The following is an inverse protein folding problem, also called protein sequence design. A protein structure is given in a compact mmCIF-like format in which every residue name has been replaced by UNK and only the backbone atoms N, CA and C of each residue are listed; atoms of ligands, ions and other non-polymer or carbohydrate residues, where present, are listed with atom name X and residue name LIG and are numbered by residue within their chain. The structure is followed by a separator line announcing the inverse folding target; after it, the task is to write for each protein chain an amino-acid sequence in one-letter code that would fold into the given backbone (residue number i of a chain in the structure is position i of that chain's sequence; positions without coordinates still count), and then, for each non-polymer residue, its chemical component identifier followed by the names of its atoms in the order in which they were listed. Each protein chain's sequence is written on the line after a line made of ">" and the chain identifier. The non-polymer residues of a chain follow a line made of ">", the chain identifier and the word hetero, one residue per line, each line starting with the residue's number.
data_IF_947563305010
#
_entry.id   IF_947563305010
#
_cell.length_a   1.000
_cell.length_b   1.000
_cell.length_c   1.000
_cell.angle_alpha   90.00
_cell.angle_beta   90.00
_cell.angle_gamma   90.00
#
_symmetry.space_group_name_H-M   'P 1'
#
loop_
_entity.id
_entity.type
_entity.pdbx_description
1 polymer ?
#
# COMPACT_ATOMS: atom_id res chain seq x y z
N UNK A 1 -14.71 75.07 36.84
CA UNK A 1 -14.84 73.60 36.88
C UNK A 1 -13.90 72.23 36.02
N UNK A 2 -13.42 72.03 36.85
CA UNK A 2 -12.05 71.15 36.24
C UNK A 2 -12.67 69.08 36.38
N UNK A 3 -12.11 68.95 35.08
CA UNK A 3 -13.04 67.47 34.99
C UNK A 3 -11.24 66.69 35.60
N UNK A 4 -11.30 65.30 36.17
CA UNK A 4 -10.50 64.91 36.41
C UNK A 4 -9.72 63.95 35.52
N UNK A 5 -8.57 63.60 34.99
CA UNK A 5 -7.98 62.76 33.80
C UNK A 5 -7.93 61.30 34.50
N UNK A 6 -8.69 60.02 34.41
CA UNK A 6 -8.73 59.07 34.47
C UNK A 6 -7.40 58.19 33.38
N UNK A 7 -6.46 58.01 34.11
CA UNK A 7 -5.52 56.64 33.69
C UNK A 7 -6.37 55.18 33.06
N UNK A 8 -6.25 55.42 32.22
CA UNK A 8 -6.59 53.94 31.75
C UNK A 8 -5.15 53.48 31.57
N UNK A 9 -4.65 52.49 32.70
CA UNK A 9 -3.67 51.42 32.74
C UNK A 9 -4.16 50.26 31.48
N UNK A 10 -3.28 50.07 30.48
CA UNK A 10 -3.32 49.30 29.20
C UNK A 10 -2.18 48.11 30.14
N UNK A 11 -3.05 46.84 30.32
CA UNK A 11 -2.35 45.59 30.98
C UNK A 11 -1.73 44.93 29.59
N UNK A 12 0.22 44.88 29.42
CA UNK A 12 0.29 44.71 27.78
C UNK A 12 0.38 42.47 28.29
N UNK A 13 -0.44 42.30 28.00
CA UNK A 13 -0.34 40.68 28.16
C UNK A 13 0.33 40.09 27.27
N UNK A 14 2.23 39.99 27.89
CA UNK A 14 2.93 39.27 26.77
C UNK A 14 2.87 38.09 26.24
N UNK A 15 2.52 37.85 24.96
CA UNK A 15 2.39 36.62 24.39
C UNK A 15 3.68 36.37 24.06
N UNK A 16 4.33 35.46 24.73
CA UNK A 16 5.27 34.76 24.68
C UNK A 16 5.17 33.80 23.41
N UNK A 17 5.45 34.65 22.00
CA UNK A 17 5.94 34.20 20.65
C UNK A 17 6.81 33.26 20.52
N UNK A 18 6.70 31.51 21.16
CA UNK A 18 7.29 30.37 21.21
C UNK A 18 8.07 30.74 19.48
N UNK A 19 8.92 30.78 19.21
CA UNK A 19 9.96 30.80 18.16
C UNK A 19 9.89 29.25 17.53
N UNK A 20 8.83 29.15 16.84
CA UNK A 20 8.97 27.46 16.18
C UNK A 20 9.88 28.46 15.07
N UNK A 21 11.12 27.86 14.86
CA UNK A 21 12.02 27.46 13.60
C UNK A 21 11.64 26.57 12.75
N UNK A 22 10.31 26.63 12.18
CA UNK A 22 10.45 25.80 11.05
C UNK A 22 11.26 26.29 10.11
N UNK A 23 12.11 25.96 9.67
CA UNK A 23 12.76 26.29 8.28
C UNK A 23 11.57 26.44 7.27
N UNK A 24 11.24 27.36 7.17
CA UNK A 24 10.29 27.55 6.08
C UNK A 24 10.60 27.74 4.69
N UNK A 25 10.30 26.38 3.89
CA UNK A 25 9.78 25.73 2.84
C UNK A 25 8.65 26.61 2.80
N UNK A 26 9.02 27.55 1.14
CA UNK A 26 8.25 28.99 0.64
C UNK A 26 6.99 28.55 -0.15
N UNK A 27 5.94 27.42 0.51
CA UNK A 27 5.44 26.68 -0.06
C UNK A 27 3.70 26.27 0.48
N UNK A 28 2.56 26.01 -0.19
CA UNK A 28 1.76 25.63 0.48
C UNK A 28 2.25 23.92 0.48
N UNK A 29 1.28 22.99 1.57
CA UNK A 29 1.82 21.75 1.56
C UNK A 29 1.57 20.97 0.21
N UNK A 30 0.50 20.80 -0.73
CA UNK A 30 0.49 20.61 -2.08
C UNK A 30 1.77 20.64 -2.92
N UNK A 31 2.39 22.26 -2.72
CA UNK A 31 3.69 22.79 -3.73
C UNK A 31 4.87 21.84 -2.97
N UNK A 32 4.94 21.92 -1.57
CA UNK A 32 6.15 20.90 -1.19
C UNK A 32 5.81 20.02 -1.60
N UNK A 33 4.98 18.79 -1.33
CA UNK A 33 4.22 17.29 -1.86
C UNK A 33 4.80 17.44 -3.31
N UNK A 34 4.43 18.18 -4.18
CA UNK A 34 4.67 18.10 -5.51
C UNK A 34 6.07 18.68 -5.89
N UNK A 35 7.08 19.46 -4.91
CA UNK A 35 8.15 19.58 -4.92
C UNK A 35 9.23 17.95 -4.69
N UNK A 36 8.64 17.49 -3.68
CA UNK A 36 9.36 16.19 -3.53
C UNK A 36 9.13 15.12 -4.38
N UNK A 37 7.85 14.74 -5.42
CA UNK A 37 7.80 14.13 -6.59
C UNK A 37 8.39 14.65 -7.92
N UNK A 38 8.87 15.99 -7.88
CA UNK A 38 9.50 16.51 -9.02
C UNK A 38 11.78 16.13 -8.64
N UNK A 39 11.87 16.11 -7.14
CA UNK A 39 13.04 15.89 -6.72
C UNK A 39 13.21 14.61 -6.44
N UNK A 40 12.25 13.42 -6.75
CA UNK A 40 12.42 11.67 -6.86
C UNK A 40 12.55 11.31 -8.04
N UNK A 41 12.40 12.44 -9.42
CA UNK A 41 12.39 12.12 -10.52
C UNK A 41 13.33 12.46 -10.75
N UNK A 42 14.36 13.15 -10.40
CA UNK A 42 15.73 13.48 -10.68
C UNK A 42 16.65 13.15 -9.71
N UNK A 43 15.95 12.15 -8.84
CA UNK A 43 16.95 10.75 -8.05
C UNK A 43 17.43 11.37 -6.94
N UNK A 44 17.24 12.97 -6.66
CA UNK A 44 17.17 13.14 -5.54
C UNK A 44 16.16 13.09 -4.24
N UNK A 45 16.11 12.16 -3.28
CA UNK A 45 15.43 11.19 -3.01
C UNK A 45 15.40 11.52 -1.50
N UNK A 46 17.08 12.18 -1.18
CA UNK A 46 17.04 13.09 0.28
C UNK A 46 16.23 14.38 -0.01
N UNK A 47 15.93 15.18 -0.71
CA UNK A 47 15.17 16.47 -0.55
C UNK A 47 13.90 16.08 -0.91
N UNK A 48 13.41 14.56 -1.46
CA UNK A 48 12.18 14.42 -1.66
C UNK A 48 12.26 13.77 -0.06
N UNK A 49 12.66 13.17 0.30
CA UNK A 49 12.39 12.77 1.92
C UNK A 49 12.09 14.08 3.13
N UNK A 50 13.10 15.04 2.90
CA UNK A 50 13.08 16.43 4.21
C UNK A 50 11.64 16.77 3.67
N UNK A 51 11.01 16.97 2.24
CA UNK A 51 10.02 17.94 1.82
C UNK A 51 8.44 16.87 2.53
N UNK A 52 8.73 15.81 2.33
CA UNK A 52 7.45 14.76 2.99
C UNK A 52 7.59 14.78 4.10
N UNK A 53 8.32 14.75 5.00
CA UNK A 53 8.39 14.40 6.14
C UNK A 53 8.08 15.15 6.95
N UNK A 54 7.61 16.75 7.42
CA UNK A 54 6.97 17.82 7.29
C UNK A 54 5.19 17.62 6.72
N UNK A 55 5.35 16.80 6.34
CA UNK A 55 3.37 16.72 5.90
C UNK A 55 3.38 15.31 6.33
N UNK A 56 3.80 14.83 6.27
CA UNK A 56 3.52 12.89 6.93
C UNK A 56 3.54 13.29 8.58
N UNK A 57 4.17 13.85 9.00
CA UNK A 57 4.51 14.29 10.57
C UNK A 57 2.80 15.30 10.59
N UNK A 58 2.30 15.48 9.70
CA UNK A 58 0.98 16.39 9.93
C UNK A 58 -0.16 15.79 9.52
N UNK A 59 -0.18 14.43 9.43
CA UNK A 59 -0.84 13.35 8.76
C UNK A 59 -1.27 13.07 7.82
N UNK A 60 -0.64 13.75 6.82
CA UNK A 60 -1.25 13.20 5.23
C UNK A 60 -0.63 11.74 5.09
N UNK A 61 -1.95 10.73 4.58
CA UNK A 61 -1.44 9.64 4.37
C UNK A 61 -0.42 9.33 3.43
N UNK A 62 -0.83 10.09 2.34
CA UNK A 62 0.52 9.86 0.71
C UNK A 62 1.52 9.49 1.37
N UNK A 63 2.09 11.24 2.43
CA UNK A 63 2.89 11.35 2.34
C UNK A 63 3.76 10.19 3.32
N UNK A 64 3.04 9.95 4.26
CA UNK A 64 3.25 9.13 4.93
C UNK A 64 3.63 7.61 4.14
N UNK A 65 2.48 7.17 3.17
CA UNK A 65 3.30 5.71 2.49
C UNK A 65 4.48 6.19 1.90
N UNK A 66 4.89 7.67 1.39
CA UNK A 66 5.80 7.45 0.95
C UNK A 66 7.17 7.72 1.71
N UNK A 67 7.04 8.10 2.95
CA UNK A 67 8.42 7.82 3.73
C UNK A 67 8.60 6.62 4.65
N UNK A 68 7.15 5.56 4.50
CA UNK A 68 7.81 4.41 4.79
C UNK A 68 8.44 3.37 3.46
N UNK A 69 8.19 4.04 2.22
CA UNK A 69 9.08 3.45 0.94
C UNK A 69 10.14 3.97 1.04
N UNK A 70 10.52 5.37 1.91
CA UNK A 70 11.74 5.33 1.74
C UNK A 70 12.81 4.54 2.77
N UNK A 71 12.60 4.66 3.89
CA UNK A 71 12.87 3.47 5.18
C UNK A 71 13.04 2.19 4.65
N UNK A 72 11.96 1.83 3.91
CA UNK A 72 12.36 0.29 3.71
C UNK A 72 13.14 0.05 2.67
N UNK A 73 13.01 0.82 1.69
CA UNK A 73 14.04 0.35 0.47
C UNK A 73 15.58 1.75 0.74
N UNK A 74 15.94 2.51 1.42
CA UNK A 74 17.05 3.34 1.84
C UNK A 74 17.01 4.69 0.99
N UNK A 75 15.96 5.12 0.55
CA UNK A 75 16.18 6.23 -0.41
C UNK A 75 15.63 7.51 0.07
N UNK A 76 16.66 8.03 -0.25
CA UNK A 76 17.21 9.56 0.74
C UNK A 76 17.57 9.23 3.00
N UNK A 77 17.07 8.44 2.80
CA UNK A 77 17.51 8.14 4.54
C UNK A 77 18.01 6.46 4.29
N UNK A 78 18.68 6.21 5.24
CA UNK A 78 19.53 4.57 5.67
C UNK A 78 17.94 4.10 5.95
N UNK A 79 18.00 2.92 5.33
CA UNK A 79 17.25 1.74 5.12
C UNK A 79 16.94 1.15 6.78
N UNK A 80 15.50 1.59 6.78
CA UNK A 80 15.43 0.77 8.68
C UNK A 80 14.01 0.17 8.22
N UNK A 81 13.01 -1.09 8.59
CA UNK A 81 12.22 -1.75 8.52
C UNK A 81 11.34 -1.12 9.33
N UNK A 82 11.91 -0.70 10.92
CA UNK A 82 11.08 -0.80 11.95
C UNK A 82 10.73 0.77 11.63
N UNK A 83 10.93 1.50 10.89
CA UNK A 83 10.64 3.11 10.63
C UNK A 83 9.77 2.95 9.59
N UNK A 84 9.73 2.12 8.67
CA UNK A 84 8.59 1.68 7.60
C UNK A 84 7.43 1.48 8.07
N UNK A 85 7.81 0.70 8.96
CA UNK A 85 6.87 0.08 9.44
C UNK A 85 5.26 0.79 10.59
N UNK A 86 6.38 1.78 11.37
CA UNK A 86 5.67 2.57 12.03
C UNK A 86 5.02 3.66 10.64
N UNK A 87 5.34 4.20 9.88
CA UNK A 87 4.65 5.32 8.89
C UNK A 87 3.86 4.72 8.13
N UNK A 88 4.11 3.36 7.26
CA UNK A 88 3.16 2.52 6.50
C UNK A 88 1.72 1.92 7.91
N UNK A 89 1.79 1.95 8.95
CA UNK A 89 0.43 1.43 9.96
C UNK A 89 0.12 3.06 10.34
N UNK A 90 0.48 3.95 10.43
CA UNK A 90 0.08 5.62 10.62
C UNK A 90 -1.14 5.77 9.47
N UNK A 91 -0.78 5.87 8.33
CA UNK A 91 -1.83 5.73 7.16
C UNK A 91 -2.36 4.35 6.71
N UNK A 92 -2.18 3.07 6.71
CA UNK A 92 -3.02 2.21 6.93
C UNK A 92 -4.35 2.28 8.19
N UNK A 93 -3.74 3.23 9.17
CA UNK A 93 -5.04 3.38 10.29
C UNK A 93 -5.81 3.99 9.51
N UNK A 94 -5.61 5.00 8.75
CA UNK A 94 -6.38 6.20 8.20
C UNK A 94 -7.39 5.52 6.96
N UNK A 95 -6.80 4.35 6.28
CA UNK A 95 -7.49 3.59 5.35
C UNK A 95 -6.93 3.66 4.52
N UNK A 96 -5.88 4.25 4.16
CA UNK A 96 -4.84 3.86 2.70
C UNK A 96 -4.63 2.65 2.61
N UNK A 97 -5.16 2.24 1.21
CA UNK A 97 -5.27 0.68 0.74
C UNK A 97 -3.70 -0.15 0.38
N UNK A 98 -2.83 1.28 -0.01
CA UNK A 98 -1.54 0.78 -0.32
C UNK A 98 -0.69 -0.12 0.93
N UNK A 99 -0.30 1.35 1.80
CA UNK A 99 0.11 1.00 2.80
C UNK A 99 -0.71 -0.02 3.67
N UNK A 100 -1.98 -0.34 3.48
CA UNK A 100 -2.57 -1.59 4.17
C UNK A 100 -1.98 -3.21 3.70
N UNK A 101 -1.67 -2.90 2.37
CA UNK A 101 -0.99 -3.69 1.54
C UNK A 101 0.31 -4.23 1.71
N UNK A 102 1.27 -3.03 2.26
CA UNK A 102 2.59 -3.41 2.49
C UNK A 102 2.93 -3.50 4.16
N UNK A 103 2.03 -2.85 5.07
CA UNK A 103 2.12 -3.58 5.98
C UNK A 103 1.92 -5.10 6.14
N UNK A 104 0.52 -5.23 5.53
CA UNK A 104 0.44 -6.59 5.56
C UNK A 104 1.39 -7.42 5.19
N UNK A 105 2.35 -7.03 3.94
CA UNK A 105 3.11 -7.83 3.60
C UNK A 105 4.93 -7.78 4.62
N UNK A 106 5.02 -6.85 5.05
CA UNK A 106 5.67 -6.41 6.05
C UNK A 106 5.58 -7.43 7.67
N UNK A 107 4.20 -8.01 7.77
CA UNK A 107 3.72 -9.30 9.12
C UNK A 107 3.95 -9.96 8.28
N UNK A 108 3.65 -10.29 7.49
CA UNK A 108 3.80 -11.90 6.68
C UNK A 108 5.23 -12.24 6.59
N UNK A 109 7.07 -11.12 6.25
CA UNK A 109 7.51 -11.53 6.21
C UNK A 109 8.56 -11.30 7.08
N UNK A 110 7.86 -10.85 8.44
CA UNK A 110 8.57 -10.12 10.14
C UNK A 110 9.38 -9.40 9.43
N UNK A 111 9.59 -8.59 8.42
CA UNK A 111 9.83 -7.14 8.49
C UNK A 111 10.15 -5.96 9.25
N UNK A 112 10.66 -5.22 9.86
CA UNK A 112 10.37 -4.41 11.24
C UNK A 112 9.63 -4.91 12.29
N UNK A 113 8.82 -6.04 12.26
CA UNK A 113 8.08 -6.45 12.79
C UNK A 113 8.00 -8.08 13.36
N UNK A 114 7.94 -8.44 14.26
CA UNK A 114 7.75 -9.32 14.40
C UNK A 114 6.63 -10.27 13.65
N UNK A 115 7.02 -11.79 13.23
CA UNK A 115 6.24 -12.27 12.06
C UNK A 115 5.44 -12.59 12.54
N UNK A 116 3.67 -12.12 11.81
CA UNK A 116 2.15 -12.20 12.20
C UNK A 116 1.55 -12.58 10.88
N UNK A 117 1.01 -13.80 10.30
CA UNK A 117 0.37 -14.10 9.15
C UNK A 117 -1.13 -13.68 9.44
N UNK A 118 -1.75 -13.96 11.16
CA UNK A 118 -3.09 -13.13 11.50
C UNK A 118 -2.92 -11.94 11.13
N UNK A 119 -1.71 -11.27 11.57
CA UNK A 119 -2.14 -9.53 10.97
C UNK A 119 -2.06 -9.33 9.85
N UNK A 120 -1.46 -9.96 9.07
CA UNK A 120 -1.02 -9.78 7.66
C UNK A 120 -2.23 -9.83 6.85
N UNK A 121 -3.05 -11.22 7.23
CA UNK A 121 -4.64 -11.23 7.21
C UNK A 121 -5.30 -10.22 6.53
N UNK A 122 -5.52 -9.72 8.16
CA UNK A 122 -6.38 -8.86 8.54
C UNK A 122 -5.66 -7.52 7.51
N UNK A 123 -4.89 -7.02 7.37
CA UNK A 123 -4.13 -5.70 6.66
C UNK A 123 -4.77 -6.14 4.99
N UNK A 124 -4.26 -7.59 4.13
CA UNK A 124 -4.72 -7.45 3.52
C UNK A 124 -6.27 -7.80 2.86
N UNK A 125 -6.96 -7.80 4.16
CA UNK A 125 -8.24 -7.74 3.53
C UNK A 125 -8.65 -6.49 3.98
N UNK A 126 -8.33 -5.77 4.63
CA UNK A 126 -8.66 -4.48 4.83
C UNK A 126 -8.41 -3.76 3.21
N UNK A 127 -7.08 -3.78 2.71
CA UNK A 127 -6.84 -3.59 1.31
C UNK A 127 -7.80 -4.28 -0.45
N UNK A 128 -7.59 -5.43 0.37
CA UNK A 128 -9.01 -6.00 -0.58
C UNK A 128 -9.98 -5.76 -0.91
N UNK A 129 -10.85 -5.39 0.65
CA UNK A 129 -12.15 -4.98 0.16
C UNK A 129 -12.38 -3.31 -0.08
N UNK A 130 -11.22 -2.49 -0.18
CA UNK A 130 -11.15 -1.34 -1.35
C UNK A 130 -10.88 -1.51 -2.44
N UNK A 131 -10.94 -2.72 -3.15
CA UNK A 131 -10.83 -3.43 -4.46
C UNK A 131 -9.44 -2.95 -5.05
N UNK A 132 -8.35 -3.09 -4.25
CA UNK A 132 -6.70 -3.25 -4.43
C UNK A 132 -6.29 -4.47 -4.98
N UNK A 133 -6.14 -4.57 -6.57
CA UNK A 133 -5.91 -6.14 -7.14
C UNK A 133 -4.90 -6.93 -6.17
N UNK A 134 -3.76 -6.12 -6.23
CA UNK A 134 -2.90 -7.12 -5.86
C UNK A 134 -3.08 -7.28 -4.04
N UNK A 135 -3.77 -6.85 -3.40
CA UNK A 135 -4.02 -7.22 -2.29
C UNK A 135 -5.43 -8.04 -1.60
N UNK A 136 -5.94 -8.25 -2.99
CA UNK A 136 -6.80 -9.53 -3.69
C UNK A 136 -6.46 -11.00 -4.06
N UNK A 137 -5.12 -10.15 -4.87
CA UNK A 137 -4.26 -11.70 -4.97
C UNK A 137 -3.40 -12.42 -4.19
N UNK A 138 -3.01 -11.19 -3.54
CA UNK A 138 -2.25 -12.05 -1.80
C UNK A 138 -3.15 -12.58 -0.98
N UNK A 139 -4.20 -11.98 -0.66
CA UNK A 139 -5.28 -12.52 0.30
C UNK A 139 -6.17 -14.09 -0.44
N UNK A 140 -5.88 -14.05 -1.58
CA UNK A 140 -6.41 -15.37 -2.37
C UNK A 140 -5.12 -16.42 -2.19
N UNK A 141 -3.91 -16.11 -2.29
CA UNK A 141 -2.97 -16.95 -1.97
C UNK A 141 -3.00 -17.00 -0.47
N UNK A 142 -2.95 -16.72 0.80
CA UNK A 142 -3.01 -16.66 1.65
C UNK A 142 -4.05 -18.09 2.36
N UNK A 143 -5.29 -17.36 1.54
CA UNK A 143 -6.51 -18.43 1.97
C UNK A 143 -6.18 -20.21 0.93
N UNK A 144 -5.02 -20.01 -0.28
CA UNK A 144 -5.14 -21.19 -0.75
C UNK A 144 -3.53 -22.12 0.11
N UNK A 145 -2.45 -21.20 0.68
CA UNK A 145 -1.66 -22.13 1.24
C UNK A 145 -2.16 -22.26 3.25
N UNK A 146 -3.39 -21.48 3.85
CA UNK A 146 -3.55 -21.31 4.62
C UNK A 146 -2.64 -20.70 6.15
N UNK A 147 -2.34 -19.72 5.42
CA UNK A 147 -1.23 -18.94 6.75
C UNK A 147 -2.31 -17.87 7.03
N UNK A 148 -2.38 -17.98 8.17
CA UNK A 148 -3.05 -17.09 9.35
C UNK A 148 -4.27 -17.41 9.36
N UNK A 149 -4.76 -17.91 8.45
CA UNK A 149 -5.92 -18.30 8.35
C UNK A 149 -6.47 -19.93 8.11
N UNK A 150 -7.71 -20.22 8.32
CA UNK A 150 -7.72 -22.09 7.70
C UNK A 150 -8.18 -22.09 6.13
N UNK A 151 -6.82 -23.07 5.48
CA UNK A 151 -6.90 -22.89 4.15
C UNK A 151 -8.18 -23.33 3.71
N UNK A 152 -8.62 -22.79 2.64
CA UNK A 152 -9.95 -22.33 1.78
C UNK A 152 -9.63 -22.46 0.45
N UNK A 153 -9.44 -23.08 -0.49
CA UNK A 153 -9.71 -22.82 -1.76
C UNK A 153 -10.98 -22.73 -2.41
N UNK A 154 -12.27 -22.60 -2.14
CA UNK A 154 -13.48 -21.59 -2.90
C UNK A 154 -12.99 -20.19 -2.22
N UNK A 155 -12.67 -19.57 -0.90
CA UNK A 155 -12.12 -18.21 -0.62
C UNK A 155 -11.32 -17.80 -1.69
N UNK A 156 -10.02 -19.03 -1.59
CA UNK A 156 -9.23 -18.20 -2.64
C UNK A 156 -9.31 -18.13 -3.95
N UNK A 157 -10.23 -19.16 -4.28
CA UNK A 157 -10.75 -18.79 -6.17
C UNK A 157 -11.58 -17.26 -5.99
N UNK A 158 -12.51 -16.81 -4.91
CA UNK A 158 -13.14 -15.56 -4.95
C UNK A 158 -12.58 -14.23 -4.70
N UNK A 159 -11.43 -14.68 -4.27
CA UNK A 159 -10.28 -13.82 -4.15
C UNK A 159 -9.78 -13.46 -5.67
N UNK A 160 -9.25 -14.53 -6.48
CA UNK A 160 -8.42 -14.52 -7.41
C UNK A 160 -9.68 -14.23 -8.75
N UNK A 161 -10.23 -14.29 -8.23
CA UNK A 161 -11.97 -13.87 -9.81
C UNK A 161 -11.46 -12.22 -9.31
N UNK A 162 -11.97 -11.75 -8.45
CA UNK A 162 -11.65 -10.15 -8.08
C UNK A 162 -10.67 -9.23 -8.83
N UNK A 163 -9.27 -9.78 -8.44
CA UNK A 163 -8.36 -9.32 -8.94
C UNK A 163 -7.92 -9.84 -10.36
N UNK A 164 -8.63 -10.72 -11.17
CA UNK A 164 -8.59 -10.93 -12.66
C UNK A 164 -9.42 -10.48 -12.93
N UNK A 165 -10.77 -10.28 -12.56
CA UNK A 165 -11.34 -9.58 -13.60
C UNK A 165 -11.19 -7.77 -13.14
N UNK A 166 -10.46 -7.26 -12.44
CA UNK A 166 -9.03 -5.52 -12.70
C UNK A 166 -8.33 -6.16 -12.99
N UNK A 167 -7.84 -6.91 -13.89
CA UNK A 167 -6.69 -7.23 -14.76
C UNK A 167 -5.77 -8.09 -14.29
N UNK A 168 -5.01 -8.35 -12.70
CA UNK A 168 -4.19 -8.74 -12.51
C UNK A 168 -4.13 -10.04 -13.13
N UNK A 169 -2.56 -10.04 -13.53
CA UNK A 169 -2.12 -11.29 -14.54
C UNK A 169 -1.78 -12.53 -13.96
N UNK A 170 -1.50 -12.36 -12.59
CA UNK A 170 -1.01 -13.15 -11.67
C UNK A 170 -2.08 -13.83 -11.24
N UNK A 171 -3.34 -13.42 -10.98
CA UNK A 171 -4.63 -13.35 -10.33
C UNK A 171 -5.20 -13.82 -11.48
N UNK A 172 -5.35 -13.64 -12.97
CA UNK A 172 -6.00 -14.73 -13.96
C UNK A 172 -5.25 -15.90 -14.17
N UNK A 173 -4.03 -15.91 -13.79
CA UNK A 173 -3.22 -17.08 -13.98
C UNK A 173 -3.67 -18.31 -12.70
N UNK A 174 -3.26 -17.91 -11.32
CA UNK A 174 -4.31 -18.62 -10.46
C UNK A 174 -5.48 -18.80 -10.71
N UNK A 175 -7.02 -17.99 -11.25
CA UNK A 175 -7.88 -18.46 -11.78
C UNK A 175 -7.78 -19.81 -12.87
N UNK A 176 -6.96 -19.47 -13.91
CA UNK A 176 -7.32 -20.44 -14.73
C UNK A 176 -6.32 -21.69 -14.31
N UNK A 177 -5.45 -21.40 -13.06
CA UNK A 177 -5.07 -22.96 -12.57
C UNK A 177 -6.33 -23.65 -11.51
N UNK A 178 -7.26 -23.06 -11.06
CA UNK A 178 -8.11 -23.68 -10.55
C UNK A 178 -8.86 -23.83 -11.52
N UNK A 179 -9.55 -23.16 -12.01
CA UNK A 179 -10.03 -23.97 -12.93
C UNK A 179 -9.71 -25.36 -13.56
N UNK A 180 -8.26 -25.34 -14.27
CA UNK A 180 -7.78 -26.93 -14.52
C UNK A 180 -7.76 -27.49 -13.75
N UNK A 181 -7.44 -27.56 -12.33
CA UNK A 181 -6.96 -28.29 -11.38
C UNK A 181 -8.51 -28.79 -10.62
N UNK A 182 -9.46 -27.95 -10.92
CA UNK A 182 -10.79 -28.18 -9.95
C UNK A 182 -10.51 -27.57 -8.73
N UNK A 183 -9.57 -26.89 -8.25
CA UNK A 183 -9.23 -26.59 -6.83
C UNK A 183 -10.64 -25.12 -6.30
N UNK A 184 -11.23 -25.58 -5.49
CA UNK A 184 -11.98 -24.23 -4.99
C UNK A 184 -13.15 -24.17 -5.94
N UNK A 185 -12.98 -24.68 -7.02
CA UNK A 185 -14.16 -24.55 -7.81
C UNK A 185 -14.34 -25.96 -9.00
N UNK A 186 -15.49 -26.11 -9.78
CA UNK A 186 -15.25 -27.13 -10.77
C UNK A 186 -14.58 -26.91 -11.64
N UNK A 187 -13.70 -28.67 -12.24
CA UNK A 187 -13.00 -28.00 -13.31
C UNK A 187 -13.41 -27.68 -14.59
N UNK A 188 -12.99 -27.18 -15.72
CA UNK A 188 -13.54 -26.56 -16.78
C UNK A 188 -12.00 -25.98 -17.71
N UNK A 189 -11.93 -27.01 -18.15
CA UNK A 189 -10.68 -26.70 -19.57
C UNK A 189 -10.72 -25.19 -19.87
N UNK A 190 -11.80 -25.35 -20.54
CA UNK A 190 -12.06 -24.47 -21.74
C UNK A 190 -11.96 -22.55 -20.65
N UNK A 191 -12.26 -22.78 -19.61
CA UNK A 191 -12.37 -21.59 -18.82
C UNK A 191 -10.91 -21.25 -18.48
N UNK A 192 -10.09 -22.48 -17.74
CA UNK A 192 -8.61 -22.12 -17.56
C UNK A 192 -8.26 -21.34 -18.99
N UNK A 193 -8.01 -22.61 -20.54
CA UNK A 193 -7.52 -21.71 -21.36
C UNK A 193 -8.08 -20.51 -21.67
N UNK A 194 -8.96 -19.33 -21.57
CA UNK A 194 -9.43 -18.33 -21.37
C UNK A 194 -8.72 -17.18 -20.51
N UNK A 195 -8.76 -17.83 -19.09
CA UNK A 195 -8.31 -17.30 -18.10
C UNK A 195 -6.83 -17.22 -18.53
N UNK A 196 -5.46 -18.22 -18.74
CA UNK A 196 -4.01 -18.32 -19.16
C UNK A 196 -4.04 -17.30 -20.21
N UNK A 197 -5.30 -17.52 -21.32
CA UNK A 197 -4.60 -16.74 -22.83
C UNK A 197 -5.14 -14.71 -22.15
N UNK A 198 -5.93 -14.58 -21.18
CA UNK A 198 -5.77 -13.25 -20.45
C UNK A 198 -4.30 -12.67 -19.79
N UNK A 199 -4.34 -13.71 -18.98
CA UNK A 199 -2.79 -13.79 -18.32
C UNK A 199 -1.83 -13.63 -18.94
N UNK A 200 -1.66 -14.12 -20.42
CA UNK A 200 -0.46 -14.11 -21.25
C UNK A 200 -0.54 -13.03 -22.01
N UNK A 201 -1.84 -12.05 -21.87
CA UNK A 201 -1.35 -11.08 -22.89
C UNK A 201 -1.61 -9.90 -21.98
N UNK A 202 -1.44 -10.11 -20.38
CA UNK A 202 -1.20 -9.06 -19.37
C UNK A 202 0.59 -9.28 -18.88
N UNK A 203 0.97 -9.89 -19.64
CA UNK A 203 2.53 -10.42 -19.35
C UNK A 203 2.74 -11.54 -18.65
N UNK A 204 1.73 -11.92 -18.21
CA UNK A 204 2.15 -13.27 -17.23
C UNK A 204 2.54 -14.52 -17.89
N UNK A 205 4.29 -14.34 -18.36
CA UNK A 205 4.76 -15.62 -18.95
C UNK A 205 4.19 -16.94 -19.02
N UNK A 206 3.87 -17.58 -17.74
CA UNK A 206 3.10 -18.93 -17.54
C UNK A 206 1.90 -19.28 -18.20
N UNK A 207 0.94 -17.86 -18.05
CA UNK A 207 -0.22 -17.90 -18.90
C UNK A 207 0.10 -18.76 -20.11
N UNK A 208 0.84 -17.81 -20.96
CA UNK A 208 1.38 -18.06 -22.38
C UNK A 208 1.89 -19.52 -22.34
N UNK A 209 2.10 -20.41 -21.76
CA UNK A 209 2.93 -21.42 -21.89
C UNK A 209 1.64 -22.38 -21.51
N UNK A 210 0.91 -22.36 -20.47
CA UNK A 210 -0.31 -23.10 -20.13
C UNK A 210 -1.36 -23.00 -21.39
N UNK A 211 -1.46 -21.71 -21.57
CA UNK A 211 -2.84 -21.35 -22.96
C UNK A 211 -1.84 -22.21 -24.44
N UNK A 212 -1.15 -22.21 -24.19
CA UNK A 212 -0.14 -23.09 -25.74
C UNK A 212 -0.26 -24.75 -25.28
N UNK A 213 -0.13 -25.28 -24.41
CA UNK A 213 -0.41 -26.56 -23.94
C UNK A 213 -1.98 -27.18 -24.12
N UNK A 214 -2.49 -25.91 -23.40
CA UNK A 214 -4.06 -26.11 -23.75
C UNK A 214 -4.36 -26.26 -25.11
N UNK A 215 -3.53 -25.57 -25.88
CA UNK A 215 -3.99 -25.49 -27.46
C UNK A 215 -3.74 -26.67 -28.62
N UNK A 216 -2.77 -27.30 -27.94
CA UNK A 216 -2.03 -28.66 -28.65
C UNK A 216 -2.57 -29.43 -27.62
N UNK A 217 -3.89 -29.82 -26.74
CA UNK A 217 -4.31 -30.65 -26.12
C UNK A 217 -3.13 -31.46 -24.87
N UNK A 218 -1.99 -31.29 -24.94
CA UNK A 218 -1.42 -31.63 -24.20
C UNK A 218 -1.76 -31.95 -22.59
N UNK A 219 -3.03 -31.27 -22.24
CA UNK A 219 -3.35 -31.43 -20.76
C UNK A 219 -4.71 -31.46 -20.58
#
# INVERSE_FOLDING_TARGET
>A
MKFPKTLITTAILGFSLASFHSTAWAGTPEQQFQQGLEATERGDYQTAFKLWLPLAEQGDAIAQVLLGNAYENGLGVKQDDVEAVKWYRQAAEQGDAAAQLKLGAMYEDGRGVKQDDVEAVKWYRQAAEQGLALAQLQLGLVYNKGLGVKQDDVEAVRWYRQAAERGDAQAQFMLGFSYLLGKGIQVNKSLAKEWFGKACNNGEQRGCEYYGKLNRGEM
#
